data_IF_899969561513
#
_entry.id   IF_899969561513
#
_cell.length_a   1.000
_cell.length_b   1.000
_cell.length_c   1.000
_cell.angle_alpha   90.00
_cell.angle_beta   90.00
_cell.angle_gamma   90.00
#
_symmetry.space_group_name_H-M   'P 1'
#
loop_
_entity.id
_entity.type
_entity.pdbx_description
1 polymer ?
#
# COMPACT_ATOMS: atom_id res chain seq x y z
N UNK A 1 13.23 64.87 29.35
CA UNK A 1 12.79 64.32 28.05
C UNK A 1 14.34 64.68 27.59
N UNK A 2 15.12 65.31 26.80
CA UNK A 2 16.44 65.37 26.50
C UNK A 2 17.48 64.18 26.45
N UNK A 3 17.39 63.65 27.74
CA UNK A 3 18.41 62.20 27.74
C UNK A 3 17.41 61.07 27.26
N UNK A 4 15.90 60.77 27.68
CA UNK A 4 15.16 59.66 26.70
C UNK A 4 15.66 59.94 25.15
N UNK A 5 15.55 60.67 24.76
CA UNK A 5 15.76 61.27 23.19
C UNK A 5 16.32 60.94 22.47
N UNK A 6 17.37 61.22 23.44
CA UNK A 6 19.57 60.56 23.33
C UNK A 6 19.27 58.75 23.34
N UNK A 7 18.90 58.00 23.95
CA UNK A 7 19.14 57.22 24.37
C UNK A 7 18.25 56.67 23.01
N UNK A 8 16.87 56.88 22.71
CA UNK A 8 15.99 56.30 21.43
C UNK A 8 16.95 56.19 20.00
N UNK A 9 17.78 57.33 19.76
CA UNK A 9 18.42 57.50 18.58
C UNK A 9 19.86 57.34 18.58
N UNK A 10 20.58 56.65 20.21
CA UNK A 10 21.67 55.53 20.41
C UNK A 10 21.37 54.45 19.91
N UNK A 11 20.11 54.07 20.79
CA UNK A 11 19.49 52.58 20.51
C UNK A 11 19.39 52.13 19.05
N UNK A 12 18.49 52.86 18.61
CA UNK A 12 17.79 53.03 16.83
C UNK A 12 19.18 53.08 16.14
N UNK A 13 20.11 53.62 16.10
CA UNK A 13 21.31 53.60 15.69
C UNK A 13 22.22 52.08 15.64
N UNK A 14 22.35 51.36 17.01
CA UNK A 14 22.80 50.25 17.16
C UNK A 14 21.87 49.49 16.41
N UNK A 15 20.47 49.40 16.71
CA UNK A 15 19.69 48.44 16.02
C UNK A 15 19.90 48.82 14.41
N UNK A 16 20.09 50.03 13.93
CA UNK A 16 20.47 49.72 12.24
C UNK A 16 21.35 49.48 11.82
N UNK A 17 22.73 49.87 12.82
CA UNK A 17 24.10 48.96 12.85
C UNK A 17 24.52 47.48 12.52
N UNK A 18 23.02 46.57 13.65
CA UNK A 18 22.87 45.48 13.59
C UNK A 18 21.92 44.44 12.67
N UNK A 19 21.12 45.27 12.29
CA UNK A 19 20.26 45.06 10.74
C UNK A 19 21.02 45.59 9.48
N UNK A 20 21.78 46.11 9.67
CA UNK A 20 22.48 46.29 8.30
C UNK A 20 23.56 45.31 8.23
N UNK A 21 24.64 45.33 9.30
CA UNK A 21 25.78 43.96 9.03
C UNK A 21 24.63 42.65 9.22
N UNK A 22 23.99 42.26 9.99
CA UNK A 22 22.93 40.79 9.77
C UNK A 22 22.66 40.87 7.79
N UNK A 23 22.15 42.01 7.44
CA UNK A 23 22.18 41.76 5.73
C UNK A 23 22.94 41.73 5.33
N UNK A 24 24.40 42.02 5.47
CA UNK A 24 25.60 42.53 4.67
C UNK A 24 26.30 40.90 4.83
N UNK A 25 26.86 40.53 5.80
CA UNK A 25 26.86 38.97 6.14
C UNK A 25 26.01 37.55 5.70
N UNK A 26 24.58 38.05 5.73
CA UNK A 26 23.79 37.31 4.89
C UNK A 26 22.89 36.17 6.15
N UNK A 27 21.77 35.38 5.89
CA UNK A 27 20.91 34.73 7.04
C UNK A 27 22.26 33.58 7.61
N UNK A 28 23.09 32.75 6.06
CA UNK A 28 24.04 32.11 6.57
C UNK A 28 24.97 32.79 7.43
N UNK A 29 25.72 33.87 7.02
CA UNK A 29 27.09 33.81 7.80
C UNK A 29 26.91 34.85 8.39
N UNK A 30 25.89 35.00 9.35
CA UNK A 30 25.52 36.12 10.41
C UNK A 30 25.28 34.62 12.10
N UNK A 31 25.73 33.26 11.50
CA UNK A 31 25.47 32.26 12.70
C UNK A 31 23.35 32.06 13.56
N UNK A 32 22.86 32.99 13.56
CA UNK A 32 22.05 33.10 13.30
C UNK A 32 20.97 32.01 12.70
N UNK A 33 20.99 31.98 11.22
CA UNK A 33 20.61 31.00 10.16
C UNK A 33 20.85 29.60 10.79
N UNK A 34 22.06 29.47 11.09
CA UNK A 34 22.69 28.16 11.31
C UNK A 34 22.54 27.54 12.32
N UNK A 35 21.60 28.42 13.69
CA UNK A 35 20.95 28.52 14.99
C UNK A 35 19.95 27.83 14.39
N UNK A 36 19.20 28.65 13.72
CA UNK A 36 17.80 28.48 13.45
C UNK A 36 17.68 27.01 12.55
N UNK A 37 18.49 26.65 11.44
CA UNK A 37 18.53 25.66 10.59
C UNK A 37 18.77 24.20 11.86
N UNK A 38 19.65 24.41 12.80
CA UNK A 38 19.74 22.84 13.94
C UNK A 38 18.36 23.02 14.63
N UNK A 39 17.95 24.54 15.08
CA UNK A 39 17.04 24.48 16.19
C UNK A 39 15.40 23.66 15.12
N UNK A 40 14.97 23.59 13.91
CA UNK A 40 14.27 23.81 13.26
C UNK A 40 14.85 22.19 13.27
N UNK A 41 15.97 21.49 12.62
CA UNK A 41 15.80 20.07 12.65
C UNK A 41 15.98 19.23 13.59
N UNK A 42 16.53 19.88 14.60
CA UNK A 42 16.22 19.26 16.11
C UNK A 42 14.69 19.09 16.45
N UNK A 43 14.13 19.92 16.40
CA UNK A 43 12.60 20.10 16.56
C UNK A 43 12.01 18.97 15.32
N UNK A 44 12.26 19.01 14.43
CA UNK A 44 11.53 17.74 13.17
C UNK A 44 12.28 16.41 13.50
N UNK A 45 13.82 16.22 14.09
CA UNK A 45 13.89 15.17 14.69
C UNK A 45 13.06 14.52 15.80
N UNK A 46 12.59 15.59 16.52
CA UNK A 46 11.91 14.87 17.99
C UNK A 46 10.43 14.74 17.87
N UNK A 47 9.92 16.11 16.36
CA UNK A 47 8.57 15.74 16.17
C UNK A 47 8.61 13.91 15.82
N UNK A 48 9.71 13.86 14.69
CA UNK A 48 9.29 12.64 13.86
C UNK A 48 9.61 11.23 14.57
N UNK A 49 10.25 10.78 15.41
CA UNK A 49 10.82 10.65 16.76
C UNK A 49 9.47 10.07 17.08
N UNK A 50 8.46 10.92 17.71
CA UNK A 50 7.85 10.63 18.56
C UNK A 50 6.45 10.77 17.92
N UNK A 51 6.28 10.77 16.79
CA UNK A 51 4.91 11.28 16.38
C UNK A 51 4.91 10.15 15.33
N UNK A 52 6.29 10.07 14.07
CA UNK A 52 5.83 9.38 12.78
C UNK A 52 6.64 8.59 12.70
N UNK A 53 7.98 8.11 13.26
CA UNK A 53 8.37 6.87 13.20
C UNK A 53 7.63 6.30 14.66
N UNK A 54 6.90 4.81 14.09
CA UNK A 54 5.99 4.13 15.22
C UNK A 54 6.18 2.68 15.08
N UNK A 55 5.88 1.64 15.86
CA UNK A 55 5.63 0.55 15.92
C UNK A 55 4.22 0.53 15.23
N UNK A 56 3.77 -0.58 14.57
CA UNK A 56 2.17 -0.96 13.73
C UNK A 56 1.62 -0.99 14.93
N UNK A 57 0.29 -1.15 14.93
CA UNK A 57 -0.35 -2.21 15.84
C UNK A 57 -0.95 -3.24 14.88
N UNK A 58 -0.06 -4.68 15.91
CA UNK A 58 -1.04 -6.19 15.63
C UNK A 58 -2.31 -6.49 16.00
N UNK A 59 -3.35 -6.58 15.14
CA UNK A 59 -4.42 -6.83 15.51
C UNK A 59 -4.99 -8.15 15.03
N UNK A 60 -5.14 -9.31 15.62
CA UNK A 60 -5.44 -10.66 15.34
C UNK A 60 -6.42 -11.37 16.55
N UNK A 61 -7.43 -12.00 15.92
CA UNK A 61 -7.62 -13.23 16.70
C UNK A 61 -7.80 -14.12 17.29
N UNK A 62 -5.95 -14.72 17.41
CA UNK A 62 -5.47 -15.85 17.44
C UNK A 62 -4.51 -15.70 18.38
N UNK A 63 -4.49 -16.41 19.66
CA UNK A 63 -2.74 -16.21 20.32
C UNK A 63 -1.85 -16.91 19.08
N UNK A 64 -1.99 -18.19 18.92
CA UNK A 64 -0.95 -19.19 18.12
C UNK A 64 -0.50 -17.99 16.82
N UNK A 65 -1.30 -17.80 16.11
CA UNK A 65 -0.84 -16.86 14.72
C UNK A 65 -0.25 -15.37 15.62
N UNK A 66 -0.60 -15.09 16.41
CA UNK A 66 0.06 -14.08 17.34
C UNK A 66 1.63 -14.24 17.43
N UNK A 67 1.64 -15.22 18.57
CA UNK A 67 2.97 -15.10 18.54
C UNK A 67 3.51 -15.82 17.53
N UNK A 68 3.34 -16.96 16.28
CA UNK A 68 3.52 -16.89 14.93
C UNK A 68 4.65 -16.02 14.23
N UNK A 69 3.73 -15.02 14.16
CA UNK A 69 4.00 -13.41 13.96
C UNK A 69 5.22 -12.78 14.65
N UNK A 70 5.36 -12.94 15.57
CA UNK A 70 5.82 -12.58 16.17
C UNK A 70 7.84 -12.82 16.84
N UNK A 71 7.34 -14.57 16.32
CA UNK A 71 8.72 -15.17 16.69
C UNK A 71 9.79 -15.32 15.07
N UNK A 72 8.79 -15.83 13.98
CA UNK A 72 9.49 -15.68 12.61
C UNK A 72 8.98 -14.57 11.89
N UNK A 73 8.19 -13.60 12.31
CA UNK A 73 7.96 -11.91 11.44
C UNK A 73 8.17 -10.78 12.18
N UNK A 74 9.40 -11.12 12.87
CA UNK A 74 9.38 -9.52 14.41
C UNK A 74 9.51 -8.41 13.27
N UNK A 75 9.17 -8.16 11.77
CA UNK A 75 9.02 -6.52 10.93
C UNK A 75 7.79 -6.25 11.76
N UNK A 76 6.27 -7.20 11.65
CA UNK A 76 5.40 -7.05 12.75
C UNK A 76 5.53 -6.06 14.09
N UNK A 77 6.18 -6.20 14.41
CA UNK A 77 6.66 -5.59 15.84
C UNK A 77 7.50 -4.06 15.53
N UNK A 78 8.49 -4.78 14.67
CA UNK A 78 9.57 -3.54 14.95
C UNK A 78 9.26 -2.02 14.35
N UNK A 79 9.64 -0.99 14.79
CA UNK A 79 9.21 0.27 14.62
C UNK A 79 9.59 0.71 12.79
N UNK A 80 8.67 0.70 12.58
CA UNK A 80 8.40 1.19 10.77
C UNK A 80 9.26 3.47 10.95
N UNK A 81 9.86 3.58 10.29
CA UNK A 81 10.50 4.66 9.95
C UNK A 81 10.15 5.26 8.30
N UNK A 82 8.78 5.49 8.19
CA UNK A 82 8.87 6.33 6.95
C UNK A 82 9.85 7.47 6.54
N UNK A 83 9.83 7.30 5.46
CA UNK A 83 11.09 8.00 4.73
C UNK A 83 10.66 9.64 5.06
N UNK A 84 11.86 10.04 5.65
CA UNK A 84 11.79 11.58 6.45
C UNK A 84 11.61 12.84 5.60
N UNK A 85 11.62 12.87 4.59
CA UNK A 85 11.38 13.93 3.76
C UNK A 85 10.40 13.45 3.14
N UNK A 86 9.33 12.01 3.40
CA UNK A 86 8.35 11.73 2.27
C UNK A 86 7.40 10.58 3.34
N UNK A 87 6.70 10.79 4.40
CA UNK A 87 5.82 10.20 5.50
C UNK A 87 4.41 10.44 5.08
N UNK A 88 4.13 11.45 4.24
CA UNK A 88 2.44 11.45 3.87
C UNK A 88 1.81 10.66 2.78
N UNK A 89 0.84 10.16 3.31
CA UNK A 89 0.03 9.33 2.32
C UNK A 89 -0.07 9.90 0.88
N UNK A 90 -0.46 10.58 0.29
CA UNK A 90 -0.50 10.56 -1.24
C UNK A 90 1.02 10.72 -1.14
N UNK A 91 1.76 11.99 -1.08
CA UNK A 91 3.48 11.90 -1.54
C UNK A 91 3.65 10.52 -1.22
N UNK A 92 4.07 9.83 -0.30
CA UNK A 92 4.21 8.03 -0.69
C UNK A 92 3.93 7.42 -2.10
N UNK A 93 2.66 7.58 -1.55
CA UNK A 93 1.57 6.58 -2.60
C UNK A 93 2.12 7.30 -4.57
N UNK A 94 2.23 8.81 -4.19
CA UNK A 94 2.50 9.60 -5.88
C UNK A 94 3.62 9.27 -6.37
N UNK A 95 4.93 8.94 -5.37
CA UNK A 95 6.31 9.38 -5.47
C UNK A 95 6.77 7.90 -5.31
N UNK A 96 6.04 7.14 -5.27
CA UNK A 96 7.22 5.57 -5.19
C UNK A 96 7.59 5.23 -6.09
N UNK A 97 6.77 5.31 -7.31
CA UNK A 97 7.10 4.89 -8.84
C UNK A 97 8.56 5.55 -9.36
N UNK A 98 8.90 6.66 -8.49
CA UNK A 98 9.83 7.68 -9.59
C UNK A 98 11.26 7.36 -8.34
N UNK A 99 10.66 7.33 -7.05
CA UNK A 99 11.72 6.93 -6.13
C UNK A 99 12.20 5.42 -5.87
N UNK A 100 11.61 4.28 -5.86
CA UNK A 100 11.94 2.89 -5.76
C UNK A 100 12.71 2.62 -7.32
N UNK A 101 13.53 1.71 -7.41
CA UNK A 101 14.14 0.99 -8.34
C UNK A 101 13.15 0.47 -8.79
N UNK A 102 13.28 0.01 -10.32
CA UNK A 102 12.75 -0.98 -10.94
C UNK A 102 13.81 -2.13 -11.40
N UNK A 103 13.72 -3.17 -10.95
CA UNK A 103 14.48 -4.35 -11.18
C UNK A 103 14.29 -5.16 -12.23
N UNK A 104 15.04 -5.64 -13.24
CA UNK A 104 15.05 -6.08 -14.35
C UNK A 104 14.67 -7.93 -14.13
N UNK A 105 13.27 -7.97 -13.84
CA UNK A 105 12.84 -9.35 -14.48
C UNK A 105 12.55 -9.74 -15.81
N UNK A 106 12.80 -10.51 -15.87
CA UNK A 106 12.49 -11.98 -17.44
C UNK A 106 11.35 -12.60 -17.14
N UNK A 107 10.17 -12.90 -18.12
CA UNK A 107 9.12 -13.39 -17.54
C UNK A 107 8.82 -14.82 -18.87
N UNK A 108 8.70 -15.62 -18.69
CA UNK A 108 7.92 -16.60 -19.66
C UNK A 108 6.48 -16.12 -19.29
N UNK A 109 6.09 -16.06 -20.40
CA UNK A 109 4.30 -15.98 -20.85
C UNK A 109 3.49 -16.81 -20.96
N UNK A 110 2.89 -17.32 -20.12
CA UNK A 110 1.71 -18.63 -20.60
C UNK A 110 0.40 -17.67 -21.09
N UNK A 111 -0.93 -18.23 -22.23
CA UNK A 111 -2.28 -17.85 -22.32
C UNK A 111 -3.25 -18.59 -22.19
N UNK A 112 -3.53 -18.86 -20.69
CA UNK A 112 -4.74 -19.77 -21.08
C UNK A 112 -6.16 -19.09 -21.26
N UNK A 113 -6.69 -19.75 -22.21
CA UNK A 113 -8.19 -19.36 -22.71
C UNK A 113 -8.78 -20.24 -22.13
N UNK A 114 -10.14 -19.52 -21.44
CA UNK A 114 -10.83 -20.15 -20.46
C UNK A 114 -12.26 -20.33 -21.53
N UNK A 115 -13.43 -21.29 -20.97
CA UNK A 115 -14.40 -21.75 -21.65
C UNK A 115 -15.79 -21.07 -22.05
N UNK A 116 -15.59 -19.63 -21.69
CA UNK A 116 -16.11 -18.88 -22.49
C UNK A 116 -15.64 -18.11 -23.35
N UNK A 117 -14.39 -18.35 -23.72
CA UNK A 117 -13.89 -17.48 -25.21
C UNK A 117 -12.49 -16.35 -24.40
N UNK A 118 -12.66 -16.07 -23.11
CA UNK A 118 -11.70 -15.21 -22.42
C UNK A 118 -10.38 -15.24 -22.42
N UNK A 119 -9.34 -14.98 -21.75
CA UNK A 119 -7.90 -14.99 -21.72
C UNK A 119 -7.57 -14.66 -20.58
N UNK A 120 -6.47 -15.45 -19.75
CA UNK A 120 -5.65 -15.22 -18.59
C UNK A 120 -4.31 -15.12 -18.94
N UNK A 121 -4.09 -13.80 -18.45
CA UNK A 121 -1.93 -14.21 -19.00
C UNK A 121 -1.50 -14.37 -17.77
N UNK A 122 -0.61 -15.08 -17.97
CA UNK A 122 -0.08 -15.52 -16.62
C UNK A 122 2.11 -15.51 -17.17
N UNK A 123 2.16 -14.17 -16.17
CA UNK A 123 3.97 -13.98 -16.55
C UNK A 123 4.45 -14.83 -15.25
N UNK A 124 5.11 -16.11 -15.71
CA UNK A 124 6.16 -16.57 -14.66
C UNK A 124 7.47 -16.11 -14.40
N UNK A 125 7.66 -16.29 -13.05
CA UNK A 125 9.54 -15.94 -12.99
C UNK A 125 9.79 -17.15 -12.35
N UNK A 126 10.30 -17.69 -13.48
CA UNK A 126 10.59 -19.71 -13.23
C UNK A 126 12.55 -19.28 -12.67
N UNK A 127 12.94 -19.11 -11.39
CA UNK A 127 14.27 -19.28 -10.67
C UNK A 127 14.35 -20.62 -10.84
N UNK A 128 14.65 -21.51 -11.54
CA UNK A 128 15.07 -23.16 -11.87
C UNK A 128 16.70 -23.13 -11.28
N UNK A 129 17.41 -22.55 -10.73
CA UNK A 129 18.86 -22.48 -10.13
C UNK A 129 18.81 -22.85 -8.71
N UNK A 130 17.22 -22.06 -7.98
CA UNK A 130 17.32 -22.21 -6.55
C UNK A 130 17.17 -23.77 -6.02
N UNK A 131 17.67 -24.33 -5.58
CA UNK A 131 17.36 -25.56 -4.44
C UNK A 131 16.79 -25.47 -3.35
N UNK A 132 16.65 -24.30 -2.94
CA UNK A 132 16.62 -24.23 -1.27
C UNK A 132 15.60 -24.76 -0.97
N UNK A 133 14.12 -24.90 -1.89
CA UNK A 133 13.24 -24.97 -1.01
C UNK A 133 12.25 -26.52 -2.00
N UNK A 134 13.24 -27.26 -2.47
CA UNK A 134 12.62 -28.35 -3.86
C UNK A 134 12.84 -29.57 -2.99
N UNK A 135 11.59 -29.94 -2.65
CA UNK A 135 11.10 -30.99 -2.22
C UNK A 135 11.69 -32.40 -2.51
N UNK A 136 12.82 -33.11 -2.23
CA UNK A 136 13.81 -34.37 -2.82
C UNK A 136 12.86 -35.55 -3.13
N UNK A 137 11.28 -35.55 -2.72
CA UNK A 137 10.99 -36.64 -2.82
C UNK A 137 9.28 -36.85 -4.00
N UNK A 138 9.06 -35.54 -4.14
CA UNK A 138 7.80 -34.76 -5.21
C UNK A 138 8.79 -34.00 -5.87
N UNK A 139 9.86 -33.58 -5.74
CA UNK A 139 10.81 -32.61 -7.33
C UNK A 139 9.49 -31.61 -7.12
N UNK A 140 9.14 -31.17 -6.31
CA UNK A 140 7.71 -29.99 -6.63
C UNK A 140 8.76 -28.55 -5.61
N UNK A 141 8.37 -27.52 -5.72
CA UNK A 141 8.69 -26.10 -5.06
C UNK A 141 7.40 -25.40 -4.62
N UNK A 142 7.51 -24.80 -3.60
CA UNK A 142 6.56 -23.65 -3.70
C UNK A 142 5.76 -22.72 -4.57
N UNK A 143 4.60 -22.47 -4.73
CA UNK A 143 4.11 -21.98 -5.77
C UNK A 143 2.91 -21.22 -4.96
N UNK A 144 3.53 -19.70 -4.81
CA UNK A 144 2.45 -19.13 -3.90
C UNK A 144 1.81 -17.71 -4.55
N UNK A 145 1.70 -17.18 -3.52
CA UNK A 145 0.24 -15.51 -4.09
C UNK A 145 0.55 -14.31 -4.03
N UNK A 146 0.95 -13.47 -5.33
CA UNK A 146 0.56 -11.81 -5.31
C UNK A 146 0.13 -11.53 -6.86
N UNK A 147 -1.31 -10.94 -7.28
CA UNK A 147 -1.55 -10.24 -8.74
C UNK A 147 -1.77 -8.83 -8.80
N UNK A 148 -1.12 -7.56 -9.35
CA UNK A 148 -1.17 -6.50 -9.24
C UNK A 148 -3.34 -6.04 -8.86
N UNK A 149 -2.87 -4.72 -8.70
CA UNK A 149 -4.29 -3.74 -7.81
C UNK A 149 -4.67 -3.44 -9.42
N UNK A 150 -5.61 -2.61 -8.95
CA UNK A 150 -6.43 -1.66 -10.00
C UNK A 150 -5.66 -1.12 -11.44
N UNK A 151 -5.84 -1.50 -12.33
CA UNK A 151 -4.95 -1.07 -13.82
C UNK A 151 -4.25 -1.57 -13.97
N UNK A 152 -2.90 -1.78 -12.86
CA UNK A 152 -1.60 -2.20 -12.73
C UNK A 152 -1.50 -4.12 -13.62
N UNK A 153 -0.31 -4.17 -14.11
CA UNK A 153 0.03 -5.47 -14.21
C UNK A 153 1.41 -6.00 -13.82
N UNK A 154 2.03 -7.29 -14.29
CA UNK A 154 3.10 -7.84 -14.07
C UNK A 154 4.45 -6.55 -13.70
N UNK A 155 4.03 -5.52 -14.67
CA UNK A 155 5.45 -4.29 -14.60
C UNK A 155 5.55 -3.52 -13.80
N UNK A 156 4.39 -3.27 -12.72
CA UNK A 156 4.22 -2.01 -11.57
C UNK A 156 5.44 -2.32 -10.60
N UNK A 157 6.14 -1.70 -10.27
CA UNK A 157 7.32 -1.00 -9.49
C UNK A 157 6.91 -2.25 -8.01
N UNK A 158 5.82 -2.35 -7.17
CA UNK A 158 5.61 -2.67 -6.27
C UNK A 158 5.43 -4.43 -6.63
N UNK A 159 4.93 -4.78 -7.76
CA UNK A 159 5.09 -6.41 -8.12
C UNK A 159 6.56 -6.28 -8.72
N UNK A 160 7.31 -5.59 -9.39
CA UNK A 160 8.90 -5.97 -9.40
C UNK A 160 9.44 -6.28 -8.46
N UNK A 161 9.48 -5.29 -6.87
CA UNK A 161 9.74 -5.60 -5.83
C UNK A 161 9.90 -6.92 -5.15
N UNK A 162 8.54 -7.18 -5.17
CA UNK A 162 7.90 -8.30 -4.92
C UNK A 162 8.40 -9.49 -5.40
N UNK A 163 8.33 -9.38 -6.64
CA UNK A 163 8.67 -10.72 -7.85
C UNK A 163 9.95 -10.75 -7.27
N UNK A 164 11.20 -9.72 -7.49
CA UNK A 164 12.94 -9.91 -6.88
C UNK A 164 12.68 -10.27 -5.86
N UNK A 165 11.72 -9.90 -4.43
CA UNK A 165 12.72 -10.49 -3.15
C UNK A 165 12.02 -12.08 -3.40
N UNK A 166 10.71 -12.48 -3.97
CA UNK A 166 10.08 -13.62 -4.81
C UNK A 166 11.21 -14.18 -5.23
N UNK A 167 12.59 -13.86 -5.91
CA UNK A 167 13.56 -14.50 -6.69
C UNK A 167 13.57 -15.97 -5.07
N UNK A 168 13.61 -15.29 -3.84
CA UNK A 168 13.64 -16.77 -3.52
C UNK A 168 12.29 -17.31 -3.17
N UNK A 169 11.22 -17.11 -3.84
CA UNK A 169 9.90 -17.62 -2.82
C UNK A 169 8.98 -18.03 -3.92
N UNK A 170 8.46 -16.71 -5.02
CA UNK A 170 7.67 -16.99 -6.24
C UNK A 170 6.11 -17.33 -5.83
N UNK A 171 5.25 -16.08 -6.48
CA UNK A 171 4.00 -15.44 -6.43
C UNK A 171 2.91 -14.90 -7.25
N UNK A 172 1.40 -15.52 -7.05
CA UNK A 172 0.63 -15.05 -8.08
C UNK A 172 -1.43 -14.91 -7.24
N UNK A 173 -1.65 -13.85 -6.89
CA UNK A 173 -2.98 -13.81 -6.10
C UNK A 173 -4.28 -12.96 -6.49
N UNK A 174 -5.25 -12.92 -5.83
CA UNK A 174 -6.74 -11.66 -5.84
C UNK A 174 -7.66 -12.56 -4.37
N UNK A 175 -7.55 -12.46 -3.25
CA UNK A 175 -7.55 -13.23 -2.20
C UNK A 175 -8.47 -13.37 -1.70
N UNK A 176 -8.93 -11.54 -0.86
CA UNK A 176 -9.95 -11.93 0.27
C UNK A 176 -11.16 -12.18 0.02
N UNK A 177 -11.93 -11.81 -0.69
CA UNK A 177 -12.99 -12.04 -1.39
C UNK A 177 -13.41 -13.87 -1.80
N UNK A 178 -11.89 -14.25 -2.43
CA UNK A 178 -12.00 -15.94 -2.64
C UNK A 178 -12.26 -16.93 -1.45
N UNK A 179 -11.40 -16.43 -0.40
CA UNK A 179 -11.38 -16.93 0.56
C UNK A 179 -12.19 -17.06 1.63
N UNK A 180 -13.15 -15.82 1.89
CA UNK A 180 -13.89 -15.54 2.57
C UNK A 180 -15.43 -16.49 1.76
N UNK A 181 -15.25 -16.57 0.88
CA UNK A 181 -16.26 -17.97 -0.12
C UNK A 181 -15.94 -18.65 -0.54
N UNK A 182 -14.51 -19.35 -0.46
CA UNK A 182 -14.38 -20.76 -0.47
C UNK A 182 -13.55 -21.10 1.11
N UNK A 183 -13.56 -20.35 2.05
CA UNK A 183 -12.89 -20.76 3.22
C UNK A 183 -12.57 -21.76 3.46
N UNK A 184 -12.19 -22.95 4.43
CA UNK A 184 -10.89 -23.77 4.31
C UNK A 184 -10.97 -24.84 3.40
N UNK A 185 -11.80 -24.96 2.48
CA UNK A 185 -11.76 -25.61 1.09
C UNK A 185 -10.71 -25.31 0.21
N UNK A 186 -9.87 -23.99 0.58
CA UNK A 186 -8.81 -23.13 -0.70
C UNK A 186 -7.83 -24.27 -0.71
N UNK A 187 -6.95 -24.33 -1.74
CA UNK A 187 -6.16 -25.33 -2.12
C UNK A 187 -4.70 -24.20 -1.67
N UNK A 188 -5.23 -23.01 -0.81
CA UNK A 188 -4.07 -22.19 -0.52
C UNK A 188 -3.49 -21.58 1.18
N UNK A 189 -2.25 -22.20 1.46
CA UNK A 189 -1.62 -22.72 2.88
C UNK A 189 -1.71 -20.97 3.32
N UNK A 190 -1.50 -20.37 2.97
CA UNK A 190 -1.66 -19.00 3.66
C UNK A 190 -1.83 -17.71 2.50
N UNK A 191 -1.30 -16.50 3.11
CA UNK A 191 -2.10 -15.47 2.33
C UNK A 191 -1.94 -13.78 2.88
N UNK A 192 -0.94 -13.32 1.82
CA UNK A 192 -0.39 -12.07 2.21
C UNK A 192 -1.60 -10.84 1.58
N UNK A 193 -1.49 -9.62 2.03
CA UNK A 193 -2.53 -8.28 1.07
C UNK A 193 -1.86 -7.11 1.70
N UNK A 194 -2.08 -6.31 1.13
CA UNK A 194 -1.39 -4.96 1.03
C UNK A 194 -2.29 -3.82 0.78
N UNK A 195 -2.47 -3.16 1.78
CA UNK A 195 -3.29 -1.92 1.73
C UNK A 195 -5.18 -2.09 0.95
N UNK A 196 -5.76 -3.11 1.45
CA UNK A 196 -6.43 -3.61 1.00
C UNK A 196 -7.61 -1.99 1.08
N UNK A 197 -8.82 -2.38 0.20
CA UNK A 197 -9.85 -1.26 0.12
C UNK A 197 -10.95 -1.71 0.96
N UNK A 198 -10.91 -2.02 2.20
CA UNK A 198 -11.92 -2.91 3.05
C UNK A 198 -13.37 -2.88 3.01
N UNK A 199 -14.09 -1.77 2.65
CA UNK A 199 -15.13 -1.09 2.58
C UNK A 199 -15.34 0.04 1.05
N UNK A 200 -15.97 -0.64 -0.24
CA UNK A 200 -15.99 0.28 -1.17
C UNK A 200 -17.05 1.36 -1.44
N UNK A 201 -17.64 1.39 -0.46
CA UNK A 201 -18.11 2.62 -0.66
C UNK A 201 -17.38 4.04 0.03
N UNK A 202 -17.01 3.59 1.21
CA UNK A 202 -16.33 4.33 2.19
C UNK A 202 -14.84 4.51 1.48
N UNK A 203 -14.18 3.64 0.56
CA UNK A 203 -13.14 3.93 -0.58
C UNK A 203 -13.42 4.92 -1.62
N UNK A 204 -14.98 4.84 -2.06
CA UNK A 204 -15.34 5.79 -3.22
C UNK A 204 -15.84 7.24 -2.49
N UNK A 205 -15.87 7.27 -1.35
CA UNK A 205 -16.44 8.74 -0.97
C UNK A 205 -14.92 9.41 0.06
N UNK A 206 -14.13 8.50 0.51
CA UNK A 206 -13.11 9.23 0.77
C UNK A 206 -11.55 8.99 -0.79
N UNK A 207 -11.94 8.82 -1.94
CA UNK A 207 -11.79 9.26 -3.20
C UNK A 207 -12.02 10.49 -3.71
N UNK A 208 -13.34 10.56 -3.35
CA UNK A 208 -14.41 11.73 -3.63
C UNK A 208 -14.19 12.58 -3.21
N UNK A 209 -13.32 13.24 -2.17
CA UNK A 209 -12.58 14.19 -1.76
C UNK A 209 -12.02 15.05 -2.37
N UNK A 210 -12.32 16.62 -2.71
CA UNK A 210 -11.90 17.66 -3.59
C UNK A 210 -10.20 16.88 -4.01
N UNK A 211 -9.35 16.97 -3.00
CA UNK A 211 -7.89 16.75 -2.95
C UNK A 211 -7.48 15.26 -3.75
N UNK A 212 -8.18 14.59 -2.92
CA UNK A 212 -7.51 13.16 -3.86
C UNK A 212 -8.73 13.10 -4.92
N UNK A 213 -9.54 13.63 -5.26
CA UNK A 213 -10.58 13.63 -6.50
C UNK A 213 -9.55 14.07 -7.74
N UNK A 214 -8.48 15.02 -7.35
CA UNK A 214 -8.12 15.59 -8.42
C UNK A 214 -7.01 14.71 -8.53
N UNK A 215 -6.19 14.09 -7.51
CA UNK A 215 -4.80 13.70 -7.50
C UNK A 215 -4.52 12.15 -7.64
N UNK A 216 -5.97 11.09 -7.60
CA UNK A 216 -5.99 10.15 -7.87
C UNK A 216 -7.46 9.70 -8.52
N UNK A 217 -8.61 9.85 -8.26
CA UNK A 217 -9.81 9.64 -8.89
C UNK A 217 -10.22 9.97 -10.27
N UNK A 218 -10.01 10.65 -10.24
CA UNK A 218 -9.79 11.74 -11.72
C UNK A 218 -9.05 10.98 -13.07
N UNK A 219 -7.30 10.81 -12.37
CA UNK A 219 -7.00 10.23 -13.30
C UNK A 219 -6.93 8.59 -13.33
N UNK A 220 -7.44 7.97 -12.37
CA UNK A 220 -7.40 6.39 -12.05
C UNK A 220 -8.93 5.90 -12.98
N UNK A 221 -10.10 7.35 -13.21
CA UNK A 221 -11.37 6.92 -14.25
C UNK A 221 -11.06 7.53 -15.30
N UNK A 222 -9.67 7.68 -15.99
CA UNK A 222 -9.38 7.81 -17.31
C UNK A 222 -8.48 6.75 -17.68
N UNK A 223 -7.61 5.71 -16.76
CA UNK A 223 -6.90 4.43 -16.78
C UNK A 223 -8.15 3.94 -17.06
N UNK A 224 -9.25 3.57 -16.31
CA UNK A 224 -9.78 2.32 -16.34
C UNK A 224 -11.06 2.65 -17.87
N UNK A 225 -11.50 3.95 -18.07
CA UNK A 225 -11.69 4.40 -19.62
C UNK A 225 -10.91 4.04 -20.78
N UNK A 226 -9.25 4.07 -21.06
CA UNK A 226 -8.85 4.03 -21.57
C UNK A 226 -8.47 2.27 -21.71
N UNK A 227 -8.71 1.91 -21.04
CA UNK A 227 -8.52 0.33 -20.40
C UNK A 227 -9.50 -0.21 -21.64
N UNK A 228 -10.78 -0.06 -21.26
CA UNK A 228 -11.35 -0.34 -21.72
C UNK A 228 -12.62 -0.20 -22.79
N UNK A 229 -11.95 1.11 -23.44
CA UNK A 229 -12.16 2.03 -24.90
C UNK A 229 -11.18 0.98 -26.00
N UNK A 230 -10.29 0.70 -25.52
CA UNK A 230 -8.89 -0.47 -26.46
C UNK A 230 -9.90 -1.17 -26.84
N UNK A 231 -10.65 -2.21 -25.47
CA UNK A 231 -11.66 -3.13 -26.31
C UNK A 231 -13.25 -3.08 -26.28
N UNK A 232 -13.40 -1.46 -26.48
CA UNK A 232 -14.72 -0.94 -26.86
C UNK A 232 -15.50 -2.11 -28.12
N UNK A 233 -15.10 -2.62 -28.38
CA UNK A 233 -15.78 -3.42 -29.60
C UNK A 233 -16.44 -4.54 -29.24
N UNK A 234 -15.95 -4.86 -27.96
CA UNK A 234 -16.55 -6.05 -27.86
C UNK A 234 -18.07 -6.23 -26.85
N UNK A 235 -17.73 -4.74 -26.10
CA UNK A 235 -18.97 -3.96 -25.50
C UNK A 235 -19.79 -3.59 -26.03
N UNK A 236 -19.96 -2.98 -27.05
CA UNK A 236 -21.12 -1.25 -27.53
C UNK A 236 -22.12 -2.34 -27.93
N UNK A 237 -22.45 -3.74 -28.16
CA UNK A 237 -23.54 -4.38 -28.12
C UNK A 237 -24.84 -4.62 -26.92
N UNK A 238 -23.81 -4.15 -25.74
CA UNK A 238 -24.63 -4.67 -24.55
C UNK A 238 -24.60 -3.47 -23.66
N UNK A 239 -23.46 -2.58 -23.39
CA UNK A 239 -23.40 -1.52 -22.52
C UNK A 239 -23.28 0.02 -23.93
N UNK A 240 -23.51 1.03 -23.20
CA UNK A 240 -23.90 2.36 -23.99
C UNK A 240 -22.03 2.87 -23.26
N UNK A 241 -21.22 2.65 -24.58
CA UNK A 241 -19.90 3.15 -24.27
C UNK A 241 -19.52 4.46 -24.22
N UNK A 242 -20.74 5.50 -25.03
CA UNK A 242 -20.60 6.76 -24.80
C UNK A 242 -21.06 7.52 -23.86
N UNK A 243 -21.89 6.65 -23.20
CA UNK A 243 -22.07 7.06 -21.38
C UNK A 243 -20.97 6.76 -20.62
N UNK A 244 -20.17 5.66 -20.08
CA UNK A 244 -19.12 5.51 -19.92
C UNK A 244 -18.12 6.50 -20.16
N UNK A 245 -17.60 6.83 -21.31
CA UNK A 245 -16.47 7.47 -21.55
C UNK A 245 -17.02 8.96 -20.88
N UNK A 246 -17.88 9.21 -20.44
CA UNK A 246 -18.22 10.36 -19.68
C UNK A 246 -18.62 10.28 -18.27
N UNK A 247 -17.91 9.02 -17.41
CA UNK A 247 -17.14 9.27 -16.09
C UNK A 247 -16.43 10.31 -15.76
N UNK A 248 -16.81 10.62 -14.58
CA UNK A 248 -15.94 11.66 -13.77
C UNK A 248 -15.19 11.11 -12.44
N UNK A 249 -15.92 9.85 -11.82
CA UNK A 249 -15.39 9.23 -11.16
C UNK A 249 -14.73 7.90 -11.24
N UNK A 250 -14.33 7.39 -10.01
CA UNK A 250 -14.39 5.53 -10.24
C UNK A 250 -16.18 5.33 -9.82
N UNK A 251 -16.92 6.11 -9.03
CA UNK A 251 -17.98 5.52 -8.53
C UNK A 251 -18.72 5.63 -9.63
N UNK A 252 -18.95 6.71 -10.77
CA UNK A 252 -19.11 7.27 -12.26
C UNK A 252 -18.96 5.74 -13.41
N UNK A 253 -17.84 5.44 -13.03
CA UNK A 253 -17.64 4.29 -13.87
C UNK A 253 -18.09 2.65 -13.91
N UNK A 254 -18.18 2.47 -12.50
CA UNK A 254 -18.49 1.74 -11.77
C UNK A 254 -20.19 1.22 -11.99
N UNK A 255 -21.15 2.51 -11.86
CA UNK A 255 -22.07 2.95 -12.29
C UNK A 255 -22.67 2.51 -13.54
N UNK A 256 -22.00 2.85 -14.71
CA UNK A 256 -22.42 2.97 -15.86
C UNK A 256 -21.44 1.82 -17.05
N UNK A 257 -20.62 0.76 -16.23
CA UNK A 257 -19.68 -0.38 -17.20
C UNK A 257 -19.64 -1.24 -15.96
N UNK A 258 -18.83 -1.41 -14.99
CA UNK A 258 -18.06 -2.66 -13.60
C UNK A 258 -19.84 -3.32 -13.27
N UNK A 259 -20.89 -2.44 -12.64
CA UNK A 259 -21.74 -2.77 -12.30
C UNK A 259 -22.76 -3.91 -13.59
N UNK A 260 -23.15 -2.92 -13.99
CA UNK A 260 -24.02 -3.05 -15.75
C UNK A 260 -23.10 -4.72 -16.01
N UNK A 261 -21.64 -4.22 -16.83
CA UNK A 261 -21.11 -5.70 -16.94
C UNK A 261 -20.78 -7.39 -16.21
N UNK A 262 -21.21 -7.22 -14.78
CA UNK A 262 -21.33 -7.78 -14.15
C UNK A 262 -23.05 -8.21 -13.60
N UNK A 263 -23.48 -7.89 -14.39
CA UNK A 263 -25.39 -8.22 -13.77
C UNK A 263 -25.42 -7.75 -12.79
N UNK A 264 -25.27 -6.46 -11.99
CA UNK A 264 -25.62 -6.03 -10.82
C UNK A 264 -26.73 -5.52 -11.16
N UNK A 265 -27.85 -5.20 -10.40
CA UNK A 265 -28.77 -4.49 -10.46
C UNK A 265 -28.32 -2.99 -10.15
N UNK A 266 -28.09 -2.79 -9.43
CA UNK A 266 -27.65 -1.66 -8.79
C UNK A 266 -26.18 -1.11 -8.34
N UNK A 267 -25.03 -0.43 -8.26
CA UNK A 267 -23.83 0.05 -7.58
C UNK A 267 -23.80 -0.21 -6.57
N UNK A 268 -24.62 -0.33 -5.76
CA UNK A 268 -24.73 -0.81 -4.30
C UNK A 268 -24.66 -2.41 -3.93
N UNK A 269 -25.28 -2.99 -4.83
CA UNK A 269 -25.59 -4.30 -4.65
C UNK A 269 -24.07 -4.72 -5.24
N UNK A 270 -23.00 -4.07 -6.14
CA UNK A 270 -21.79 -4.16 -6.32
C UNK A 270 -20.79 -4.27 -5.33
N UNK A 271 -20.63 -2.70 -4.72
CA UNK A 271 -19.90 -2.46 -3.36
C UNK A 271 -20.31 -2.96 -2.44
N UNK A 272 -21.61 -4.03 -2.12
CA UNK A 272 -21.66 -4.30 -1.26
C UNK A 272 -21.23 -5.94 -1.52
N UNK A 273 -21.08 -6.66 -2.60
CA UNK A 273 -20.30 -8.23 -2.46
C UNK A 273 -18.69 -7.91 -3.06
N UNK A 274 -18.55 -6.24 -3.31
CA UNK A 274 -17.14 -6.00 -3.54
C UNK A 274 -16.03 -5.87 -2.22
N UNK A 275 -16.86 -5.56 -1.01
CA UNK A 275 -16.08 -5.15 0.27
C UNK A 275 -16.11 -5.91 1.20
N UNK A 276 -14.50 -6.48 0.71
CA UNK A 276 -14.07 -8.16 1.45
C UNK A 276 -14.36 -7.71 3.08
N UNK A 277 -14.86 -6.88 3.87
CA UNK A 277 -14.83 -6.61 5.43
C UNK A 277 -15.97 -7.56 5.88
N UNK A 278 -16.76 -7.75 5.18
CA UNK A 278 -17.98 -8.61 5.55
C UNK A 278 -17.53 -10.51 5.70
N UNK A 279 -16.90 -10.85 4.87
CA UNK A 279 -16.20 -11.91 4.28
C UNK A 279 -15.23 -12.49 5.16
N UNK A 280 -14.26 -11.83 5.87
CA UNK A 280 -13.24 -12.18 6.72
C UNK A 280 -13.66 -13.02 7.75
N UNK A 281 -15.02 -13.03 8.27
CA UNK A 281 -15.29 -14.14 9.36
C UNK A 281 -14.91 -15.94 8.56
N UNK A 282 -15.33 -16.30 7.14
CA UNK A 282 -14.96 -17.00 6.93
C UNK A 282 -13.61 -17.46 6.33
N UNK A 283 -12.99 -16.80 6.36
CA UNK A 283 -11.68 -16.61 6.07
C UNK A 283 -11.00 -18.07 6.92
N UNK A 284 -10.54 -18.89 6.28
CA UNK A 284 -10.54 -20.41 6.89
C UNK A 284 -8.57 -20.55 7.24
N UNK A 285 -7.58 -19.79 6.57
CA UNK A 285 -6.22 -20.21 6.21
C UNK A 285 -5.63 -19.21 6.55
N UNK A 286 -4.38 -19.05 7.65
CA UNK A 286 -3.82 -18.11 8.03
C UNK A 286 -3.63 -16.41 6.99
N UNK A 287 -3.67 -15.32 7.69
CA UNK A 287 -3.91 -14.14 6.46
C UNK A 287 -3.38 -12.90 7.04
N UNK A 288 -2.23 -12.47 6.39
CA UNK A 288 -1.49 -11.08 6.94
C UNK A 288 -2.31 -10.01 6.50
N UNK A 289 -2.25 -9.05 6.75
CA UNK A 289 -2.83 -7.67 6.27
C UNK A 289 -2.21 -6.64 6.66
N UNK A 290 -1.36 -5.81 5.78
CA UNK A 290 -1.03 -4.75 6.03
C UNK A 290 -1.73 -3.86 5.52
N UNK A 291 -1.89 -2.55 6.12
CA UNK A 291 -2.71 -1.54 5.97
C UNK A 291 -1.96 -0.12 6.69
N UNK A 292 -2.32 0.99 6.01
CA UNK A 292 -1.56 2.06 6.70
C UNK A 292 -2.82 3.23 7.24
N UNK A 293 -3.01 3.78 8.77
CA UNK A 293 -4.15 4.14 9.03
C UNK A 293 -3.98 5.95 7.87
N UNK A 294 -3.05 6.22 7.47
CA UNK A 294 -3.74 7.57 6.75
C UNK A 294 -3.43 7.03 5.54
N UNK A 295 -3.97 5.57 4.75
CA UNK A 295 -4.27 5.90 3.25
C UNK A 295 -5.70 6.27 2.85
N UNK A 296 -5.62 7.25 1.82
CA UNK A 296 -6.92 8.13 1.14
C UNK A 296 -7.81 6.83 0.90
N UNK A 297 -7.33 5.85 -0.20
CA UNK A 297 -8.01 4.64 -0.67
C UNK A 297 -8.54 3.98 0.44
N UNK A 298 -8.24 3.52 1.53
CA UNK A 298 -8.55 3.03 2.43
C UNK A 298 -8.68 3.15 4.06
N UNK A 299 -9.32 4.39 4.10
CA UNK A 299 -10.19 5.00 5.22
C UNK A 299 -9.55 4.23 6.86
N UNK A 300 -9.27 4.83 7.28
CA UNK A 300 -8.71 4.55 8.79
C UNK A 300 -9.98 3.60 9.46
N UNK A 301 -11.72 4.49 9.35
CA UNK A 301 -13.04 4.28 9.85
C UNK A 301 -13.69 2.64 9.14
N UNK A 302 -12.77 2.21 8.23
CA UNK A 302 -13.57 1.02 7.52
C UNK A 302 -12.55 -0.20 7.09
N UNK A 303 -11.66 0.03 8.07
CA UNK A 303 -10.65 -1.17 8.52
C UNK A 303 -11.01 -2.55 9.29
N UNK A 304 -11.32 -3.28 9.38
CA UNK A 304 -12.30 -4.16 10.02
C UNK A 304 -11.86 -4.74 11.30
N UNK A 305 -10.89 -3.76 12.18
CA UNK A 305 -10.11 -4.33 13.56
C UNK A 305 -11.38 -5.03 14.41
N UNK A 306 -12.65 -5.11 14.39
CA UNK A 306 -13.11 -5.59 15.46
C UNK A 306 -13.77 -7.28 15.21
N UNK A 307 -13.60 -7.19 13.34
CA UNK A 307 -13.73 -9.01 12.44
C UNK A 307 -12.37 -9.55 12.68
N UNK A 308 -11.20 -8.76 12.24
CA UNK A 308 -10.01 -9.52 12.33
C UNK A 308 -9.95 -10.20 13.73
N UNK A 309 -10.16 -9.38 15.14
CA UNK A 309 -10.13 -9.64 16.65
C UNK A 309 -10.99 -11.00 16.58
N UNK A 310 -12.29 -11.37 15.40
CA UNK A 310 -13.05 -12.30 15.92
C UNK A 310 -12.56 -13.20 14.74
N UNK A 311 -11.33 -13.50 14.10
CA UNK A 311 -10.91 -14.53 13.87
C UNK A 311 -9.84 -15.48 13.91
N UNK A 312 -9.57 -16.26 13.81
CA UNK A 312 -8.01 -16.19 14.83
C UNK A 312 -7.08 -16.52 13.52
N UNK A 313 -7.56 -16.70 12.07
CA UNK A 313 -6.43 -16.89 10.98
C UNK A 313 -6.16 -15.66 10.28
N UNK A 314 -6.65 -14.58 10.71
CA UNK A 314 -6.50 -13.06 10.48
C UNK A 314 -5.83 -12.11 11.30
N UNK A 315 -4.66 -11.47 10.56
CA UNK A 315 -3.48 -10.29 11.32
C UNK A 315 -4.00 -9.35 10.60
N UNK A 316 -4.01 -8.59 11.25
CA UNK A 316 -3.67 -7.02 10.53
C UNK A 316 -2.30 -6.16 11.40
N UNK A 317 -2.02 -5.72 10.20
CA UNK A 317 -0.76 -4.73 10.54
C UNK A 317 -1.03 -3.62 10.34
N UNK A 318 -1.05 -2.21 11.32
CA UNK A 318 -1.54 -0.93 10.89
C UNK A 318 -0.48 -0.16 11.13
N UNK A 319 0.22 0.51 10.02
CA UNK A 319 0.87 1.63 10.47
C UNK A 319 0.61 3.15 10.50
N UNK A 320 0.68 3.56 11.35
CA UNK A 320 0.51 5.27 11.36
C UNK A 320 0.59 5.86 10.01
N UNK A 321 1.52 5.56 9.31
CA UNK A 321 1.86 5.99 8.14
C UNK A 321 1.97 4.99 6.73
N UNK A 322 2.14 5.55 5.74
CA UNK A 322 2.33 4.48 4.47
C UNK A 322 2.02 4.63 3.31
N UNK A 323 0.64 5.18 3.15
CA UNK A 323 -0.37 5.70 1.59
C UNK A 323 -0.85 4.24 1.08
N UNK A 324 -1.07 4.38 -0.09
CA UNK A 324 -1.76 2.88 -0.48
C UNK A 324 -1.18 1.74 -0.89
N UNK A 325 0.45 2.30 -1.67
CA UNK A 325 1.08 1.33 -1.96
C UNK A 325 2.89 2.01 -1.65
N UNK A 326 2.79 2.87 -0.70
CA UNK A 326 3.93 3.64 -0.54
C UNK A 326 5.36 2.78 0.56
N UNK A 327 4.75 2.64 1.58
CA UNK A 327 5.57 2.69 3.13
C UNK A 327 6.77 2.34 2.75
N UNK A 328 7.34 3.91 2.39
CA UNK A 328 8.60 4.27 1.68
C UNK A 328 9.76 3.88 3.68
N UNK A 329 10.83 3.82 3.54
CA UNK A 329 11.20 3.10 4.56
C UNK A 329 12.83 4.12 4.57
N UNK A 330 13.23 4.45 5.78
CA UNK A 330 14.16 5.16 5.73
C UNK A 330 14.87 6.55 4.92
N UNK A 331 16.22 6.49 5.17
CA UNK A 331 16.45 8.41 3.94
C UNK A 331 16.37 7.83 3.07
N UNK A 332 16.57 7.18 2.11
CA UNK A 332 16.63 6.82 0.94
C UNK A 332 16.34 5.22 0.65
N UNK A 333 14.39 5.37 -0.14
CA UNK A 333 14.03 3.98 0.19
C UNK A 333 13.96 3.61 -1.79
N UNK A 334 15.45 3.39 -2.01
CA UNK A 334 15.44 2.60 -3.65
C UNK A 334 15.17 1.69 -3.76
N UNK A 335 15.93 0.52 -2.64
CA UNK A 335 15.96 -1.15 -3.00
C UNK A 335 14.50 -1.86 -2.34
N UNK A 336 14.07 -1.56 -0.89
CA UNK A 336 13.12 -2.06 -0.29
C UNK A 336 12.20 -1.47 0.55
N UNK A 337 10.68 -1.35 0.58
CA UNK A 337 10.06 -0.61 1.49
C UNK A 337 9.54 -1.36 2.57
N UNK A 338 8.62 -0.98 3.53
CA UNK A 338 8.71 -1.63 4.91
C UNK A 338 7.35 -2.66 4.31
N UNK A 339 6.85 -2.43 3.83
CA UNK A 339 5.63 -3.81 2.86
C UNK A 339 6.68 -4.77 1.81
N UNK A 340 7.80 -4.44 1.72
CA UNK A 340 8.63 -5.48 1.14
C UNK A 340 9.17 -6.40 2.39
N UNK A 341 9.79 -5.98 3.24
CA UNK A 341 10.31 -6.32 4.53
C UNK A 341 8.62 -7.00 5.22
N UNK A 342 7.32 -6.69 5.15
CA UNK A 342 6.43 -7.45 5.76
C UNK A 342 5.93 -8.83 4.66
N UNK A 343 6.25 -8.04 3.44
CA UNK A 343 6.23 -9.48 2.43
C UNK A 343 6.76 -10.99 2.70
N UNK A 344 9.05 -10.38 2.77
CA UNK A 344 9.54 -11.37 2.12
C UNK A 344 9.67 -12.56 4.03
N UNK A 345 9.24 -11.90 5.25
CA UNK A 345 9.41 -12.46 6.30
C UNK A 345 8.08 -13.40 6.64
N UNK A 346 6.73 -12.96 6.20
CA UNK A 346 5.81 -13.69 5.91
C UNK A 346 5.86 -15.04 5.40
N UNK A 347 6.16 -14.48 4.26
CA UNK A 347 6.23 -15.52 3.10
C UNK A 347 7.39 -16.48 3.57
N UNK A 348 8.38 -16.34 3.74
CA UNK A 348 9.37 -17.13 4.54
C UNK A 348 8.79 -18.22 5.38
N UNK A 349 8.20 -17.20 6.66
CA UNK A 349 7.77 -18.18 7.30
C UNK A 349 7.00 -18.76 7.50
N UNK A 350 6.01 -18.69 6.48
CA UNK A 350 4.69 -19.46 5.91
C UNK A 350 5.01 -20.75 5.30
N UNK A 351 6.72 -20.62 4.79
CA UNK A 351 7.12 -21.84 4.13
C UNK A 351 7.91 -22.54 4.96
N UNK A 352 9.00 -21.89 5.69
CA UNK A 352 9.69 -22.60 6.79
C UNK A 352 9.05 -23.27 8.18
N UNK A 353 7.68 -22.56 8.58
CA UNK A 353 7.88 -22.78 9.65
C UNK A 353 6.04 -23.03 9.90
N UNK A 354 5.53 -22.87 8.45
CA UNK A 354 3.87 -22.76 8.41
C UNK A 354 3.05 -24.09 8.91
N UNK A 355 3.72 -24.78 8.97
CA UNK A 355 3.63 -26.39 9.42
C UNK A 355 3.36 -25.95 10.97
N UNK A 356 3.70 -25.44 11.84
CA UNK A 356 3.21 -24.65 13.21
C UNK A 356 1.51 -24.39 13.77
N UNK A 357 1.15 -23.43 12.38
CA UNK A 357 -0.24 -23.16 12.46
C UNK A 357 -1.27 -24.40 12.01
N UNK A 358 -0.46 -25.45 11.40
CA UNK A 358 -1.86 -26.65 11.22
C UNK A 358 -1.87 -27.79 12.56
N UNK A 359 -0.79 -27.69 13.86
CA UNK A 359 -0.68 -28.50 14.47
C UNK A 359 -1.25 -28.64 15.81
N UNK A 360 -2.81 -27.52 15.73
CA UNK A 360 -3.30 -27.09 17.06
C UNK A 360 -4.35 -27.17 16.43
#
# INVERSE_FOLDING_TARGET
MQRLAMDLRMLSRELSHYLEHQVRVGFFGSGVGFSLILGFSVAYACYYLSSIAKKPQLVTGGESFSRFLQDHCPVVTETYYPTVWCWESRGQTLLRPFITSKPLVQYRNELIKTADGGQISLDWFDNDNSKRYMDASTRTRPTVLLLPGLTGTSKESYILHMIHLSEELGYRMLLLNYLGKIGPKTPLKAAATFSVGWNTFACSESLEKPLNWLLFNYYLTTCLQSSVNKHRHMFVKQIDMDHVMKAKSIREFDKRFTSVMFGYRTIDDYYTDASPNRRLKSVGIPVLCLNSVDDVFSPSHAIPIETAKQNPNVALVLTSYGGHIGFLEGIWPRQSTYMDRVFKQFVQAMIEHGHELSSM
#
